data_IF_390715347378
#
_entry.id   IF_390715347378
#
_cell.length_a   1.000
_cell.length_b   1.000
_cell.length_c   1.000
_cell.angle_alpha   90.00
_cell.angle_beta   90.00
_cell.angle_gamma   90.00
#
_symmetry.space_group_name_H-M   'P 1'
#
loop_
_entity.id
_entity.type
_entity.pdbx_description
1 polymer ?
#
# COMPACT_ATOMS: atom_id res chain seq x y z
N UNK A 1 33.08 -27.06 61.48
CA UNK A 1 32.16 -27.70 60.50
C UNK A 1 31.37 -26.84 59.66
N UNK A 2 31.03 -27.42 58.53
CA UNK A 2 29.97 -26.65 57.71
C UNK A 2 30.43 -24.92 57.15
N UNK A 3 30.88 -25.33 55.50
CA UNK A 3 30.59 -24.17 54.58
C UNK A 3 29.31 -24.45 54.39
N UNK A 4 28.95 -23.34 53.90
CA UNK A 4 28.83 -23.21 52.63
C UNK A 4 27.91 -21.63 51.88
N UNK A 5 28.69 -21.40 50.90
CA UNK A 5 28.12 -20.52 49.89
C UNK A 5 28.35 -19.47 49.23
N UNK A 6 29.41 -18.93 48.75
CA UNK A 6 29.78 -17.76 47.64
C UNK A 6 28.50 -18.29 46.85
N UNK A 7 27.18 -17.43 46.40
CA UNK A 7 26.95 -16.84 45.51
C UNK A 7 27.12 -15.58 44.58
N UNK A 8 27.82 -16.34 43.66
CA UNK A 8 28.80 -15.60 42.53
C UNK A 8 27.42 -15.36 41.10
N UNK A 9 26.64 -13.61 41.86
CA UNK A 9 25.53 -13.42 40.62
C UNK A 9 26.28 -13.14 39.64
N UNK A 10 26.28 -14.13 38.47
CA UNK A 10 26.40 -13.85 37.34
C UNK A 10 25.50 -12.89 36.89
N UNK A 11 25.93 -12.21 36.68
CA UNK A 11 24.75 -10.57 35.31
C UNK A 11 24.91 -10.97 34.23
N UNK A 12 24.41 -12.17 33.84
CA UNK A 12 24.71 -12.74 32.16
C UNK A 12 24.13 -11.55 31.77
N UNK A 13 24.56 -10.50 30.60
CA UNK A 13 23.86 -9.24 29.76
C UNK A 13 22.86 -10.46 29.19
N UNK A 14 21.54 -9.80 29.52
CA UNK A 14 20.65 -10.28 28.24
C UNK A 14 20.81 -9.26 27.41
N UNK A 15 21.46 -9.92 26.39
CA UNK A 15 21.55 -9.64 24.90
C UNK A 15 20.26 -9.28 23.97
N UNK A 16 19.70 -8.13 24.26
CA UNK A 16 18.70 -7.37 23.59
C UNK A 16 18.84 -7.72 22.31
N UNK A 17 18.42 -9.17 21.20
CA UNK A 17 18.35 -8.86 19.83
C UNK A 17 17.56 -7.56 19.64
N UNK A 18 18.30 -6.83 18.59
CA UNK A 18 17.66 -5.83 18.09
C UNK A 18 16.91 -6.13 17.04
N UNK A 19 15.38 -6.87 17.19
CA UNK A 19 14.46 -6.95 15.91
C UNK A 19 14.68 -5.88 14.84
N UNK A 20 15.41 -5.94 13.89
CA UNK A 20 15.43 -5.44 12.81
C UNK A 20 14.12 -5.40 12.11
N UNK A 21 13.20 -4.67 12.47
CA UNK A 21 11.72 -5.10 12.01
C UNK A 21 11.86 -4.77 10.61
N UNK A 22 11.74 -5.06 9.82
CA UNK A 22 11.47 -4.75 8.31
C UNK A 22 10.20 -3.57 8.55
N UNK A 23 10.60 -2.20 8.46
CA UNK A 23 9.93 -1.58 8.37
C UNK A 23 9.04 -1.47 6.96
N UNK A 24 7.71 -1.33 6.96
CA UNK A 24 6.86 -1.38 6.05
C UNK A 24 7.14 -0.48 5.11
N UNK A 25 8.12 -0.62 3.68
CA UNK A 25 8.69 0.63 3.46
C UNK A 25 7.65 1.59 2.58
N UNK A 26 6.58 0.78 1.87
CA UNK A 26 5.31 1.95 1.44
C UNK A 26 4.57 2.17 2.16
N UNK A 27 4.03 3.96 2.63
CA UNK A 27 2.87 4.35 3.19
C UNK A 27 1.89 4.88 2.36
N UNK A 28 0.71 4.60 2.37
CA UNK A 28 0.15 5.37 1.76
C UNK A 28 -1.00 6.25 2.38
N UNK A 29 -1.37 7.06 1.43
CA UNK A 29 -2.07 8.70 2.31
C UNK A 29 -3.45 8.16 2.18
N UNK A 30 -4.44 7.00 1.67
CA UNK A 30 -5.17 6.40 1.73
C UNK A 30 -5.24 5.31 1.04
N UNK A 31 -6.16 4.26 1.56
CA UNK A 31 -5.97 2.79 0.85
C UNK A 31 -7.59 2.54 0.43
N UNK A 32 -8.00 3.45 0.51
CA UNK A 32 -9.52 3.64 -0.52
C UNK A 32 -10.07 4.83 -0.60
N UNK A 33 -10.77 4.61 -1.91
CA UNK A 33 -11.55 6.59 -2.24
C UNK A 33 -12.91 5.69 -2.30
N UNK A 34 -13.82 6.35 -2.02
CA UNK A 34 -15.51 5.78 -2.51
C UNK A 34 -15.65 7.78 -3.05
N UNK A 35 -16.24 7.21 -4.36
CA UNK A 35 -16.81 8.69 -4.84
C UNK A 35 -18.54 8.30 -4.80
N UNK A 36 -19.43 8.65 -4.61
CA UNK A 36 -21.12 8.44 -4.60
C UNK A 36 -21.45 8.41 -5.84
N UNK A 37 -21.16 9.95 -6.04
CA UNK A 37 -21.77 10.39 -8.20
C UNK A 37 -20.84 10.36 -8.79
N UNK A 38 -20.78 9.12 -9.73
CA UNK A 38 -19.56 9.46 -10.75
C UNK A 38 -20.13 9.58 -12.30
N UNK A 39 -20.40 11.06 -13.16
CA UNK A 39 -20.74 10.87 -14.70
C UNK A 39 -20.30 9.29 -15.54
N UNK A 40 -21.24 9.08 -16.47
CA UNK A 40 -21.31 8.10 -16.89
C UNK A 40 -20.23 8.73 -18.31
N UNK A 41 -19.16 7.56 -18.58
CA UNK A 41 -18.13 8.15 -19.37
C UNK A 41 -17.31 8.84 -18.45
N UNK A 42 -17.19 9.45 -17.73
CA UNK A 42 -15.93 10.41 -17.11
C UNK A 42 -14.50 9.50 -17.05
N UNK A 43 -13.55 10.44 -17.19
CA UNK A 43 -11.72 10.20 -17.13
C UNK A 43 -11.30 10.44 -15.97
N UNK A 44 -12.02 10.70 -14.98
CA UNK A 44 -11.54 10.75 -13.60
C UNK A 44 -10.85 10.23 -13.29
N UNK A 45 -9.44 10.21 -12.94
CA UNK A 45 -8.81 8.86 -12.26
C UNK A 45 -8.72 8.48 -10.54
N UNK A 46 -8.86 7.64 -10.01
CA UNK A 46 -8.39 7.80 -8.61
C UNK A 46 -7.38 7.55 -8.35
N UNK A 47 -6.79 8.48 -7.38
CA UNK A 47 -5.25 8.97 -7.28
C UNK A 47 -5.05 8.21 -5.84
N UNK A 48 -4.35 7.14 -6.16
CA UNK A 48 -3.23 6.94 -4.49
C UNK A 48 -2.13 7.20 -4.39
N UNK A 49 -1.78 8.32 -3.59
CA UNK A 49 -0.62 8.90 -3.16
C UNK A 49 0.41 8.27 -2.31
N UNK A 50 1.80 7.49 -2.03
CA UNK A 50 1.99 7.31 -1.46
C UNK A 50 3.56 7.86 -1.03
N UNK A 51 3.98 7.58 -0.02
CA UNK A 51 5.82 7.79 0.15
C UNK A 51 6.66 6.53 0.62
N UNK A 52 7.31 6.41 0.16
CA UNK A 52 8.75 5.45 0.70
C UNK A 52 9.27 5.84 2.04
N UNK A 53 9.03 5.09 2.85
CA UNK A 53 9.34 5.60 4.33
C UNK A 53 10.78 4.40 4.77
N UNK A 54 10.64 3.81 4.07
CA UNK A 54 12.57 2.34 3.98
C UNK A 54 13.52 3.85 4.01
N UNK A 55 14.57 2.91 4.05
CA UNK A 55 15.81 3.21 4.33
C UNK A 55 16.52 3.36 2.60
N UNK A 56 15.83 2.40 1.54
CA UNK A 56 16.26 2.40 0.45
C UNK A 56 15.49 2.25 -0.97
N UNK A 57 15.79 2.79 -2.03
CA UNK A 57 14.85 2.88 -3.07
C UNK A 57 13.81 1.82 -3.33
N UNK A 58 12.74 1.99 -3.96
CA UNK A 58 11.61 0.81 -4.07
C UNK A 58 11.32 0.95 -5.24
N UNK A 59 11.11 -0.04 -6.06
CA UNK A 59 10.29 0.18 -7.29
C UNK A 59 8.40 -0.71 -6.71
N UNK A 60 7.38 0.10 -8.16
CA UNK A 60 6.42 -0.82 -7.67
C UNK A 60 6.74 -2.30 -8.72
N UNK A 61 6.89 -3.45 -8.63
CA UNK A 61 6.22 -4.21 -9.60
C UNK A 61 5.63 -4.60 -10.36
N UNK A 62 4.46 -4.84 -9.31
CA UNK A 62 3.17 -4.99 -10.44
C UNK A 62 2.28 -4.46 -9.61
N UNK A 63 1.18 -4.17 -10.00
CA UNK A 63 0.02 -3.59 -9.97
C UNK A 63 -1.36 -4.84 -11.22
N UNK A 64 -2.10 -4.96 -9.94
CA UNK A 64 -3.39 -6.44 -10.57
C UNK A 64 -4.20 -5.21 -10.29
N UNK A 65 -5.45 -5.39 -10.90
CA UNK A 65 -6.79 -5.17 -10.67
C UNK A 65 -7.56 -6.43 -10.94
N UNK A 66 -8.69 -6.25 -10.23
CA UNK A 66 -9.91 -7.09 -9.95
C UNK A 66 -10.37 -7.74 -11.34
N UNK A 67 -10.53 -6.95 -12.17
CA UNK A 67 -11.28 -6.82 -13.43
C UNK A 67 -10.89 -6.21 -14.62
N UNK A 68 -10.79 -6.41 -16.12
CA UNK A 68 -10.54 -5.88 -16.82
C UNK A 68 -11.70 -4.53 -17.32
N UNK A 69 -12.00 -4.34 -16.04
CA UNK A 69 -12.99 -2.78 -16.32
C UNK A 69 -12.33 -1.89 -15.57
N UNK A 70 -11.03 -2.10 -15.26
CA UNK A 70 -10.42 -0.86 -14.25
C UNK A 70 -8.94 -1.16 -14.49
N UNK A 71 -7.86 -0.26 -14.80
CA UNK A 71 -6.58 -0.10 -15.10
C UNK A 71 -5.87 0.69 -14.17
N UNK A 72 -4.74 -0.06 -14.10
CA UNK A 72 -3.87 0.85 -13.19
C UNK A 72 -2.57 1.12 -13.47
N UNK A 73 -2.04 2.41 -13.44
CA UNK A 73 -0.49 3.08 -13.75
C UNK A 73 -0.03 3.59 -12.45
N UNK A 74 1.26 2.70 -12.96
CA UNK A 74 2.50 2.56 -11.42
C UNK A 74 3.52 3.99 -12.07
N UNK A 75 4.39 4.49 -10.87
CA UNK A 75 5.83 5.26 -11.23
C UNK A 75 6.91 4.07 -12.33
N UNK A 76 7.15 4.28 -13.30
CA UNK A 76 8.04 3.73 -13.87
C UNK A 76 9.53 3.51 -13.69
N UNK A 77 10.01 4.51 -12.42
CA UNK A 77 10.99 4.43 -11.83
C UNK A 77 10.83 3.91 -10.59
N UNK A 78 12.05 4.25 -10.03
CA UNK A 78 12.18 3.42 -8.68
C UNK A 78 11.95 4.88 -7.91
N UNK A 79 11.30 4.82 -6.09
CA UNK A 79 10.88 5.75 -5.39
C UNK A 79 11.90 5.89 -4.58
N UNK A 80 12.81 6.77 -4.63
CA UNK A 80 13.84 7.06 -3.70
C UNK A 80 13.39 7.22 -2.28
N UNK A 81 14.48 7.47 -1.59
CA UNK A 81 14.08 7.11 0.57
C UNK A 81 13.79 8.48 0.56
N UNK A 82 12.51 8.63 1.39
CA UNK A 82 11.18 9.58 1.95
C UNK A 82 10.82 9.88 0.36
N UNK A 83 11.00 10.06 -0.98
CA UNK A 83 10.33 10.06 -2.17
C UNK A 83 8.70 9.53 -2.22
N UNK A 84 7.65 10.56 -2.38
CA UNK A 84 6.54 10.16 -3.19
C UNK A 84 6.32 9.10 -4.37
N UNK A 85 5.52 8.70 -4.78
CA UNK A 85 4.48 8.36 -6.09
C UNK A 85 3.32 8.30 -5.84
N UNK A 86 2.70 8.16 -6.89
CA UNK A 86 1.32 7.71 -6.98
C UNK A 86 0.75 6.32 -8.02
N UNK A 87 -0.40 5.83 -7.79
CA UNK A 87 -1.11 4.77 -8.12
C UNK A 87 -2.22 5.71 -8.73
N UNK A 88 -2.08 5.79 -10.15
CA UNK A 88 -3.68 6.30 -11.00
C UNK A 88 -4.11 4.61 -11.48
N UNK A 89 -5.86 4.94 -10.93
CA UNK A 89 -6.72 4.37 -11.31
C UNK A 89 -8.03 4.81 -12.10
N UNK A 90 -8.14 3.91 -13.40
CA UNK A 90 -9.51 4.39 -14.39
C UNK A 90 -10.30 3.10 -14.27
N UNK A 91 -11.66 3.70 -13.93
CA UNK A 91 -12.72 2.35 -14.10
C UNK A 91 -13.31 2.43 -15.16
N UNK A 92 -14.01 1.89 -16.05
CA UNK A 92 -14.64 2.22 -17.05
C UNK A 92 -16.25 2.18 -17.06
N UNK A 93 -16.68 3.57 -16.50
CA UNK A 93 -17.47 4.74 -16.04
C UNK A 93 -18.69 4.52 -17.26
N UNK A 94 -18.72 3.66 -18.36
CA UNK A 94 -19.52 3.31 -19.12
C UNK A 94 -20.58 2.15 -18.60
N UNK A 95 -20.13 1.37 -17.49
CA UNK A 95 -20.66 0.40 -16.50
C UNK A 95 -21.31 1.18 -15.57
N UNK A 96 -22.89 1.45 -16.06
CA UNK A 96 -23.93 2.19 -14.59
C UNK A 96 -24.00 1.17 -13.62
N UNK A 97 -24.12 1.97 -12.50
CA UNK A 97 -24.21 1.19 -11.55
C UNK A 97 -22.95 1.36 -10.38
N UNK A 98 -23.55 0.83 -9.13
CA UNK A 98 -22.67 0.67 -8.18
C UNK A 98 -21.39 -0.11 -8.51
N UNK A 99 -20.06 0.28 -7.88
CA UNK A 99 -18.84 -0.72 -8.20
C UNK A 99 -18.26 -0.72 -7.10
N UNK A 100 -17.08 -1.75 -6.35
CA UNK A 100 -15.81 -2.07 -5.28
C UNK A 100 -15.46 -2.54 -6.14
N UNK A 101 -13.53 -2.09 -6.22
CA UNK A 101 -12.88 -2.80 -6.93
C UNK A 101 -11.36 -2.73 -6.31
N UNK A 102 -11.13 -4.04 -6.44
CA UNK A 102 -9.20 -3.80 -5.47
C UNK A 102 -8.11 -3.70 -6.42
N UNK A 103 -7.41 -3.35 -5.92
CA UNK A 103 -5.72 -2.96 -6.65
C UNK A 103 -4.98 -3.46 -5.83
N UNK A 104 -4.55 -4.79 -6.15
CA UNK A 104 -2.98 -5.31 -5.43
C UNK A 104 -1.97 -4.60 -5.92
N UNK A 105 -1.10 -3.78 -5.10
CA UNK A 105 0.05 -3.17 -5.42
C UNK A 105 1.28 -3.82 -5.17
N UNK A 106 2.28 -4.47 -5.72
CA UNK A 106 3.28 -5.31 -5.31
C UNK A 106 4.51 -4.49 -5.26
N UNK A 107 5.11 -4.56 -4.52
CA UNK A 107 6.63 -3.56 -4.43
C UNK A 107 7.72 -4.69 -4.78
N UNK A 108 9.14 -4.08 -4.62
CA UNK A 108 9.73 -5.61 -4.67
C UNK A 108 10.93 -5.74 -3.59
N UNK A 109 10.19 -5.11 -3.02
CA UNK A 109 10.54 -4.41 -1.14
C UNK A 109 9.48 -4.64 0.22
N UNK A 110 9.22 -5.31 0.67
CA UNK A 110 8.05 -5.18 1.82
C UNK A 110 6.68 -6.06 1.47
N UNK A 111 5.37 -5.67 1.52
CA UNK A 111 4.61 -6.62 1.89
C UNK A 111 3.53 -5.50 0.91
N UNK A 112 2.64 -6.67 -0.10
CA UNK A 112 2.01 -5.96 -0.96
C UNK A 112 0.72 -5.44 -0.27
N UNK A 113 0.35 -4.23 -1.31
CA UNK A 113 -1.05 -3.76 -0.17
C UNK A 113 -2.01 -3.09 -1.13
N UNK A 114 -3.15 -3.64 -1.25
CA UNK A 114 -4.40 -3.81 -1.46
C UNK A 114 -4.95 -2.16 -1.35
N UNK A 115 -5.62 -1.70 -2.63
CA UNK A 115 -6.61 -0.52 -2.67
C UNK A 115 -7.53 -1.18 -3.27
N UNK A 116 -8.54 0.03 -2.73
CA UNK A 116 -9.99 0.08 -3.01
C UNK A 116 -11.06 1.47 -3.52
N UNK A 117 -11.25 1.47 -4.67
CA UNK A 117 -11.96 2.15 -5.27
C UNK A 117 -13.75 1.92 -5.20
N UNK A 118 -14.53 2.58 -4.58
CA UNK A 118 -15.78 2.61 -4.58
C UNK A 118 -16.59 3.59 -5.79
N UNK A 119 -17.63 3.49 -6.19
CA UNK A 119 -18.62 4.53 -6.50
C UNK A 119 -20.13 3.98 -6.91
N UNK A 120 -20.72 4.76 -7.44
CA UNK A 120 -21.81 4.75 -7.92
C UNK A 120 -21.89 5.63 -9.52
N UNK A 121 -22.05 4.78 -11.03
CA UNK A 121 -21.69 5.10 -12.43
C UNK A 121 -23.03 5.55 -12.59
N UNK A 122 -23.64 7.19 -12.35
CA UNK A 122 -24.61 7.66 -12.85
C UNK A 122 -25.42 7.25 -14.33
N UNK A 123 -26.52 6.94 -15.25
CA UNK A 123 -26.89 6.56 -16.20
C UNK A 123 -26.65 8.10 -16.91
N UNK A 124 -26.30 7.66 -18.44
CA UNK A 124 -25.97 8.59 -19.37
C UNK A 124 -27.22 9.71 -19.07
N UNK A 125 -27.09 10.87 -18.97
CA UNK A 125 -28.01 11.84 -19.63
C UNK A 125 -28.61 12.10 -20.38
N UNK A 126 -29.52 12.58 -20.30
CA UNK A 126 -30.23 12.57 -21.85
C UNK A 126 -30.73 14.14 -22.78
#
# INVERSE_FOLDING_TARGET
MRNPLLIVLLFAPLFLLSQKTKKPALKFDAVEIIREDIPYDSKDLFVFSFKNNGKTPIRIESVQTSCGCTTAEKPSDAIGKKGSGQISVSYDTKRVGEFVKSITVTPNLGDPVVLTIRGNVLPEKQ
#
